data_IF_117382936650
#
_entry.id   IF_117382936650
#
_cell.length_a   1.000
_cell.length_b   1.000
_cell.length_c   1.000
_cell.angle_alpha   90.00
_cell.angle_beta   90.00
_cell.angle_gamma   90.00
#
_symmetry.space_group_name_H-M   'P 1'
#
loop_
_entity.id
_entity.type
_entity.pdbx_description
1 polymer ?
#
# COMPACT_ATOMS: atom_id res chain seq x y z
N UNK A 1 19.09 13.42 -1.05
CA UNK A 1 19.24 14.16 0.23
C UNK A 1 17.95 13.87 0.93
N UNK A 2 18.54 13.42 1.99
CA UNK A 2 17.77 13.05 2.49
C UNK A 2 16.33 14.24 3.27
N UNK A 3 14.85 14.29 3.40
CA UNK A 3 14.10 15.28 4.20
C UNK A 3 13.77 14.62 5.24
N UNK A 4 13.12 16.12 6.26
CA UNK A 4 13.00 15.47 7.81
C UNK A 4 11.67 14.69 7.78
N UNK A 5 10.89 13.26 8.66
CA UNK A 5 9.62 12.80 8.41
C UNK A 5 8.70 13.51 8.02
N UNK A 6 8.64 14.95 9.12
CA UNK A 6 7.30 15.63 8.92
C UNK A 6 7.01 15.80 7.98
N UNK A 7 8.21 16.43 6.80
CA UNK A 7 7.76 16.59 5.19
C UNK A 7 7.61 15.45 4.54
N UNK A 8 8.61 14.44 4.74
CA UNK A 8 7.78 12.93 4.36
C UNK A 8 6.92 13.11 4.17
N UNK A 9 6.16 12.90 5.24
CA UNK A 9 4.53 12.61 5.52
C UNK A 9 3.73 14.22 5.00
N UNK A 10 4.28 15.17 5.07
CA UNK A 10 3.23 16.20 4.41
C UNK A 10 3.14 15.92 2.93
N UNK A 11 4.37 15.29 2.14
CA UNK A 11 4.64 15.26 0.41
C UNK A 11 3.82 14.05 0.32
N UNK A 12 3.49 12.81 0.94
CA UNK A 12 2.62 11.52 1.04
C UNK A 12 1.69 11.86 1.03
N UNK A 13 0.92 12.35 2.44
CA UNK A 13 -0.02 12.46 2.80
C UNK A 13 -1.69 12.11 1.74
N UNK A 14 -1.23 13.57 0.95
CA UNK A 14 -2.41 13.55 -0.40
C UNK A 14 -2.41 12.51 -1.09
N UNK A 15 -1.83 12.11 -1.52
CA UNK A 15 -2.04 10.54 -2.30
C UNK A 15 -2.09 9.59 -1.85
N UNK A 16 -1.63 9.47 -0.55
CA UNK A 16 -1.82 8.02 0.17
C UNK A 16 -3.52 8.25 0.74
N UNK A 17 -4.10 9.29 0.54
CA UNK A 17 -4.89 9.75 1.04
C UNK A 17 -6.26 9.28 -0.53
N UNK A 18 -5.96 9.39 -1.16
CA UNK A 18 -6.29 9.13 -2.47
C UNK A 18 -6.07 7.38 -2.81
N UNK A 19 -5.28 7.12 -2.97
CA UNK A 19 -4.98 5.19 -2.79
C UNK A 19 -5.77 4.99 -1.82
N UNK A 20 -5.97 5.27 -0.32
CA UNK A 20 -6.67 4.55 0.41
C UNK A 20 -8.26 4.88 -0.10
N UNK A 21 -9.08 5.94 -0.70
CA UNK A 21 -10.51 5.89 -0.98
C UNK A 21 -10.60 5.11 -1.79
N UNK A 22 -9.35 4.56 -2.40
CA UNK A 22 -9.22 4.49 -3.97
C UNK A 22 -9.45 2.63 -4.22
N UNK A 23 -9.50 2.19 -2.53
CA UNK A 23 -9.45 0.54 -2.18
C UNK A 23 -10.61 0.22 -1.75
N UNK A 24 -11.45 0.13 -2.77
CA UNK A 24 -13.03 -0.51 -2.70
C UNK A 24 -13.62 -1.04 -3.92
N UNK A 25 -13.47 -2.00 -3.99
CA UNK A 25 -14.70 -3.39 -5.05
C UNK A 25 -15.18 -2.55 -6.30
N UNK A 26 -15.14 -1.01 -6.03
CA UNK A 26 -16.26 -0.22 -6.84
C UNK A 26 -14.93 0.17 -7.67
N UNK A 27 -13.89 0.95 -7.30
CA UNK A 27 -12.55 1.38 -7.89
C UNK A 27 -11.30 0.89 -8.12
N UNK A 28 -11.60 -0.63 -7.38
CA UNK A 28 -9.95 -1.56 -7.76
C UNK A 28 -9.32 -1.65 -8.47
N UNK A 29 -9.83 -1.09 -10.21
CA UNK A 29 -9.09 -1.22 -11.16
C UNK A 29 -7.99 0.13 -10.89
N UNK A 30 -8.59 1.14 -10.72
CA UNK A 30 -7.80 2.95 -10.16
C UNK A 30 -6.82 2.72 -9.70
N UNK A 31 -7.00 1.46 -8.48
CA UNK A 31 -5.47 1.45 -7.60
C UNK A 31 -4.61 0.92 -8.40
N UNK A 32 -4.64 0.43 -9.39
CA UNK A 32 -3.68 -0.06 -9.74
C UNK A 32 -2.84 1.14 -10.89
N UNK A 33 -3.27 2.40 -10.89
CA UNK A 33 -2.71 3.47 -11.62
C UNK A 33 -1.82 4.01 -10.60
N UNK A 34 -2.10 4.03 -9.05
CA UNK A 34 -1.07 4.08 -7.93
C UNK A 34 0.18 3.30 -8.10
N UNK A 35 0.75 2.34 -9.00
CA UNK A 35 1.58 1.50 -9.11
C UNK A 35 2.48 1.80 -10.13
N UNK A 36 3.61 1.95 -9.96
CA UNK A 36 4.46 1.94 -11.27
C UNK A 36 4.34 0.77 -12.27
N UNK A 37 4.49 1.00 -13.87
CA UNK A 37 4.60 0.19 -14.48
C UNK A 37 5.34 -1.00 -14.31
N UNK A 38 6.17 -1.00 -13.84
CA UNK A 38 7.88 -1.63 -13.48
C UNK A 38 7.69 -2.41 -12.05
N UNK A 39 6.53 -1.83 -10.98
CA UNK A 39 6.25 -1.60 -9.52
C UNK A 39 5.89 -3.82 -8.98
N UNK A 40 6.28 -3.47 -8.23
CA UNK A 40 6.42 -4.92 -7.32
C UNK A 40 5.66 -5.02 -6.22
N UNK A 41 4.56 -6.29 -6.01
CA UNK A 41 3.94 -6.23 -4.81
C UNK A 41 4.40 -7.28 -4.30
N UNK A 42 4.79 -7.60 -2.87
CA UNK A 42 5.21 -8.79 -1.81
C UNK A 42 3.92 -9.34 -1.28
N UNK A 43 3.63 -10.11 -1.04
CA UNK A 43 2.83 -10.60 -0.07
C UNK A 43 3.79 -12.09 0.54
N UNK A 44 4.08 -11.54 1.88
CA UNK A 44 5.30 -12.36 2.47
C UNK A 44 4.75 -13.50 2.67
N UNK A 45 5.96 -14.56 2.39
CA UNK A 45 5.16 -16.09 2.48
C UNK A 45 4.41 -16.71 1.08
N UNK A 46 3.81 -15.79 0.77
CA UNK A 46 2.92 -16.22 -0.44
C UNK A 46 2.85 -15.95 -1.95
N UNK A 47 2.94 -14.95 -1.94
CA UNK A 47 3.11 -14.11 -3.70
C UNK A 47 3.92 -13.03 -4.29
N UNK A 48 4.32 -13.02 -5.15
CA UNK A 48 5.12 -12.09 -6.20
C UNK A 48 4.19 -11.66 -7.31
N UNK A 49 3.72 -9.87 -7.33
CA UNK A 49 3.14 -9.70 -8.34
C UNK A 49 3.97 -8.61 -9.64
N UNK A 50 4.33 -9.20 -10.24
CA UNK A 50 4.96 -7.76 -10.81
C UNK A 50 4.49 -6.98 -12.12
N UNK A 51 4.43 -6.06 -12.39
CA UNK A 51 3.43 -4.90 -12.75
C UNK A 51 2.21 -4.96 -12.55
N UNK A 52 1.27 -4.18 -13.64
CA UNK A 52 0.25 -3.23 -13.21
C UNK A 52 -0.86 -4.57 -13.42
N UNK A 53 -0.80 -5.41 -14.25
CA UNK A 53 -1.82 -6.49 -14.40
C UNK A 53 -2.16 -7.75 -13.22
N UNK A 54 -0.83 -7.72 -13.21
CA UNK A 54 -0.76 -9.05 -11.86
C UNK A 54 -1.09 -8.21 -10.60
N UNK A 55 -0.37 -7.05 -9.86
CA UNK A 55 -1.06 -6.22 -8.72
C UNK A 55 -2.44 -6.21 -8.52
N UNK A 56 -2.78 -5.64 -9.96
CA UNK A 56 -4.67 -5.59 -9.62
C UNK A 56 -5.07 -6.85 -9.46
N UNK A 57 -4.68 -8.05 -10.02
CA UNK A 57 -5.19 -8.97 -9.72
C UNK A 57 -5.20 -9.76 -7.77
N UNK A 58 -3.73 -9.43 -7.62
CA UNK A 58 -3.60 -9.17 -6.17
C UNK A 58 -4.15 -8.76 -5.16
N UNK A 59 -4.48 -7.30 -5.76
CA UNK A 59 -5.04 -6.44 -4.81
C UNK A 59 -6.43 -7.07 -5.21
N UNK A 60 -7.23 -7.47 -5.83
CA UNK A 60 -8.41 -8.07 -5.58
C UNK A 60 -8.94 -9.40 -4.80
N UNK A 61 -7.96 -10.16 -4.28
CA UNK A 61 -7.61 -10.86 -3.67
C UNK A 61 -8.08 -10.17 -2.75
N UNK A 62 -6.81 -9.68 -2.29
CA UNK A 62 -6.44 -9.07 -0.82
C UNK A 62 -8.14 -8.18 -0.61
N UNK A 63 -8.84 -7.72 -1.62
CA UNK A 63 -10.28 -6.89 -0.74
C UNK A 63 -11.26 -7.71 -0.75
N UNK A 64 -10.85 -9.35 -1.24
CA UNK A 64 -12.04 -10.27 -0.93
C UNK A 64 -11.46 -10.54 0.63
N UNK A 65 -10.35 -10.87 0.66
CA UNK A 65 -9.73 -11.07 2.20
C UNK A 65 -10.35 -10.38 3.13
N UNK A 66 -10.02 -9.41 2.94
CA UNK A 66 -9.93 -8.37 4.23
C UNK A 66 -11.55 -7.97 4.33
N UNK A 67 -12.17 -7.83 3.29
CA UNK A 67 -13.26 -6.99 2.94
C UNK A 67 -13.24 -5.62 2.99
N UNK A 68 -13.99 -4.87 3.24
CA UNK A 68 -13.85 -3.70 2.66
C UNK A 68 -14.00 -2.38 3.47
N UNK A 69 -14.31 -2.92 5.04
CA UNK A 69 -14.68 -1.83 6.33
C UNK A 69 -14.28 -1.87 7.44
N UNK A 70 -12.59 -2.47 7.40
CA UNK A 70 -12.17 -2.35 9.03
C UNK A 70 -10.96 -3.11 8.79
N UNK A 71 -10.41 -2.01 8.50
CA UNK A 71 -8.73 -1.86 8.07
C UNK A 71 -8.34 -0.81 9.16
N UNK A 72 -7.19 -0.97 10.11
CA UNK A 72 -6.70 0.13 10.38
C UNK A 72 -5.41 0.41 10.61
N UNK A 73 -4.49 1.52 10.25
CA UNK A 73 -3.12 1.47 10.32
C UNK A 73 -2.77 2.26 11.67
N UNK A 74 -1.40 1.49 12.26
CA UNK A 74 -1.51 2.38 12.76
C UNK A 74 0.71 2.08 13.25
N UNK A 75 1.79 2.80 14.13
CA UNK A 75 2.73 2.68 14.18
C UNK A 75 3.46 3.45 12.69
N UNK A 76 2.95 4.22 12.03
CA UNK A 76 3.35 5.00 10.75
C UNK A 76 4.77 5.33 10.64
N UNK A 77 5.20 5.23 10.00
CA UNK A 77 6.41 5.82 9.74
C UNK A 77 7.10 6.79 8.32
N UNK A 78 7.45 7.60 8.26
CA UNK A 78 8.24 8.40 6.83
C UNK A 78 9.26 8.76 7.03
N UNK A 79 9.85 8.40 5.59
CA UNK A 79 11.14 8.58 5.47
C UNK A 79 11.70 9.12 4.39
N UNK A 80 12.72 9.65 3.54
CA UNK A 80 12.92 9.32 2.30
C UNK A 80 13.79 10.71 2.04
N UNK A 81 13.15 10.84 0.31
CA UNK A 81 14.22 11.96 -0.05
C UNK A 81 12.74 12.75 -0.86
N UNK A 82 13.27 13.68 -1.65
CA UNK A 82 12.26 14.47 -1.96
C UNK A 82 11.82 13.82 -3.60
N UNK A 83 12.44 13.21 -4.15
CA UNK A 83 11.87 12.08 -5.32
C UNK A 83 11.48 10.62 -4.68
N UNK A 84 11.93 10.29 -3.43
CA UNK A 84 11.63 8.93 -3.11
C UNK A 84 11.40 8.86 -1.67
N UNK A 85 9.94 8.14 -1.48
CA UNK A 85 9.52 8.34 0.14
C UNK A 85 9.02 6.91 0.49
N UNK A 86 9.49 6.52 1.80
CA UNK A 86 9.28 5.20 2.02
C UNK A 86 8.31 5.31 3.45
N UNK A 87 7.35 4.60 3.40
CA UNK A 87 6.11 4.37 4.38
C UNK A 87 6.52 2.99 4.82
N UNK A 88 6.19 3.01 5.81
CA UNK A 88 6.18 1.71 6.75
C UNK A 88 5.13 1.94 8.07
N UNK A 89 4.35 0.71 8.30
CA UNK A 89 3.63 1.29 9.39
C UNK A 89 3.22 -0.62 9.73
N UNK A 90 1.74 -1.05 10.53
CA UNK A 90 1.73 -1.84 11.21
C UNK A 90 -0.06 -2.22 10.59
N UNK A 91 -0.30 -2.63 10.31
CA UNK A 91 -2.36 -2.96 10.01
C UNK A 91 -2.79 -3.71 10.40
N UNK A 92 -4.11 -3.80 11.03
CA UNK A 92 -4.91 -4.80 11.39
C UNK A 92 -6.20 -4.46 10.82
N UNK A 93 -6.84 -5.95 10.43
CA UNK A 93 -7.93 -5.54 9.56
C UNK A 93 -8.97 -7.28 10.13
N UNK A 94 -10.30 -6.97 9.93
CA UNK A 94 -11.23 -7.82 10.26
C UNK A 94 -11.83 -8.47 9.30
N UNK A 95 -11.63 -9.60 9.05
CA UNK A 95 -12.06 -10.52 7.86
C UNK A 95 -14.04 -10.80 7.63
N UNK A 96 -14.41 -11.05 6.71
CA UNK A 96 -15.75 -10.87 6.76
C UNK A 96 -16.45 -12.15 7.37
N UNK A 97 -15.57 -12.94 7.91
CA UNK A 97 -15.94 -14.01 8.63
C UNK A 97 -15.55 -13.93 9.72
N UNK A 98 -15.63 -12.66 10.14
CA UNK A 98 -15.18 -12.33 11.80
C UNK A 98 -13.98 -12.46 12.29
N UNK A 99 -13.12 -13.28 11.61
CA UNK A 99 -11.45 -13.54 11.62
C UNK A 99 -10.73 -12.49 11.97
N UNK A 100 -9.69 -12.51 12.24
CA UNK A 100 -8.74 -10.97 12.43
C UNK A 100 -7.41 -11.56 11.66
N UNK A 101 -6.38 -10.74 10.84
CA UNK A 101 -5.14 -10.75 10.53
C UNK A 101 -4.34 -9.11 10.63
N UNK A 102 -3.57 -9.24 11.01
CA UNK A 102 -2.93 -8.18 11.05
C UNK A 102 -1.04 -8.71 10.39
N UNK A 103 0.11 -7.39 10.45
CA UNK A 103 1.03 -7.58 9.90
C UNK A 103 1.49 -6.38 9.81
N UNK A 104 2.96 -6.47 9.48
CA UNK A 104 3.48 -4.74 8.70
C UNK A 104 3.52 -4.63 7.44
N UNK A 105 3.91 -3.50 6.63
CA UNK A 105 3.84 -3.32 5.69
C UNK A 105 5.22 -2.11 5.56
N UNK A 106 5.63 -2.24 4.36
CA UNK A 106 6.76 -1.02 3.83
C UNK A 106 6.15 -1.04 2.41
N UNK A 107 6.47 0.53 1.82
CA UNK A 107 5.95 0.80 0.88
C UNK A 107 7.37 1.72 0.49
N UNK A 108 7.61 1.67 -0.90
CA UNK A 108 8.17 2.83 -1.29
C UNK A 108 7.63 3.87 -2.24
N UNK A 109 7.39 4.63 -2.52
CA UNK A 109 6.76 5.51 -3.63
C UNK A 109 7.93 6.60 -4.43
N UNK A 110 7.88 6.83 -5.43
CA UNK A 110 9.10 6.79 -6.33
C UNK A 110 7.66 8.39 -7.06
N UNK A 111 8.52 9.55 -6.80
CA UNK A 111 8.20 10.47 -8.23
C UNK A 111 7.88 10.18 -9.27
N UNK A 112 8.09 10.60 -10.07
CA UNK A 112 7.47 10.16 -11.55
C UNK A 112 6.46 11.18 -12.15
N UNK A 113 6.92 11.75 -13.57
CA UNK A 113 6.19 12.98 -13.97
C UNK A 113 5.20 13.44 -13.47
N UNK A 114 6.16 13.90 -12.02
CA UNK A 114 5.22 15.04 -10.98
C UNK A 114 4.39 14.55 -9.78
N UNK A 115 4.38 12.97 -10.02
CA UNK A 115 3.28 12.39 -9.12
C UNK A 115 4.12 11.21 -8.38
N UNK A 116 3.86 11.13 -7.20
CA UNK A 116 4.03 9.85 -6.83
C UNK A 116 3.56 8.43 -6.48
N UNK A 117 4.29 7.50 -7.03
CA UNK A 117 4.11 5.96 -7.48
C UNK A 117 4.53 5.43 -7.02
N UNK A 118 3.87 3.65 -6.09
CA UNK A 118 4.85 3.27 -5.50
C UNK A 118 5.19 2.46 -6.53
N UNK A 119 6.07 1.86 -6.58
CA UNK A 119 7.23 0.44 -7.03
C UNK A 119 7.61 -0.32 -5.94
N UNK A 120 7.42 -0.20 -5.14
CA UNK A 120 7.42 -1.42 -4.14
C UNK A 120 6.47 -1.48 -2.94
N UNK A 121 6.06 -2.32 -2.82
CA UNK A 121 4.95 -2.70 -1.73
C UNK A 121 5.14 -4.10 -1.87
N UNK A 122 5.22 -4.28 -0.08
CA UNK A 122 4.99 -5.55 0.59
C UNK A 122 4.77 -5.63 1.96
N UNK A 123 4.18 -6.26 2.42
CA UNK A 123 3.11 -6.56 3.99
C UNK A 123 3.42 -8.33 3.78
N UNK A 124 2.79 -8.21 5.63
CA UNK A 124 2.80 -9.77 5.75
C UNK A 124 1.43 -9.83 6.36
N UNK A 125 0.84 -10.97 6.23
CA UNK A 125 -0.55 -11.62 6.39
C UNK A 125 -0.04 -12.40 7.54
N UNK A 126 -0.87 -12.05 8.92
CA UNK A 126 -0.58 -13.01 10.38
C UNK A 126 -2.38 -13.08 10.54
N UNK A 127 -2.24 -14.57 10.38
CA UNK A 127 -3.82 -15.00 11.67
C UNK A 127 -3.59 -15.01 12.06
N UNK A 128 -4.36 -13.97 13.16
CA UNK A 128 -4.39 -14.01 14.65
C UNK A 128 -6.02 -15.51 14.88
#
# INVERSE_FOLDING_TARGET
MSISNKDAEALLAPRLQEFEEAFDIKTIDKVGDFYDKDAVLITVGDNVAYGKEPIKKELLKLLDLFGSNECNFFDKAYSGTSDHLIYTGQYEAKKPNGGKVHGGFEQIWKKINGEFLVIYDKFEIIHA
#
